data_IF_594364202589
#
_entry.id   IF_594364202589
#
_cell.length_a   1.000
_cell.length_b   1.000
_cell.length_c   1.000
_cell.angle_alpha   90.00
_cell.angle_beta   90.00
_cell.angle_gamma   90.00
#
_symmetry.space_group_name_H-M   'P 1'
#
loop_
_entity.id
_entity.type
_entity.pdbx_description
1 polymer ?
#
# COMPACT_ATOMS: atom_id res chain seq x y z
N UNK A 1 -2.92 -9.09 -21.13
CA UNK A 1 -2.68 -8.11 -20.61
C UNK A 1 -3.41 -8.74 -18.98
N UNK A 2 -2.41 -8.23 -18.53
CA UNK A 2 -2.45 -8.70 -16.69
C UNK A 2 -2.77 -7.75 -15.70
N UNK A 3 -2.99 -7.91 -14.51
CA UNK A 3 -3.33 -7.42 -13.15
C UNK A 3 -1.87 -7.61 -12.44
N UNK A 4 -1.47 -6.69 -12.09
CA UNK A 4 -0.33 -7.12 -10.48
C UNK A 4 -0.39 -6.30 -9.71
N UNK A 5 -0.37 -7.25 -8.69
CA UNK A 5 -0.74 -6.10 -7.10
C UNK A 5 0.90 -5.87 -6.76
N UNK A 6 0.91 -4.89 -5.94
CA UNK A 6 1.96 -4.22 -5.31
C UNK A 6 1.91 -4.19 -3.84
N UNK A 7 2.01 -4.40 -2.85
CA UNK A 7 1.79 -4.22 -2.19
C UNK A 7 2.70 -3.67 -0.68
N UNK A 8 3.04 -2.63 -0.17
CA UNK A 8 3.59 -2.04 0.85
C UNK A 8 3.07 -2.20 2.27
N UNK A 9 3.71 -3.06 3.49
CA UNK A 9 3.50 -2.86 4.49
C UNK A 9 3.79 -2.06 5.24
N UNK A 10 3.42 -1.63 6.18
CA UNK A 10 4.08 -0.19 7.19
C UNK A 10 3.53 -0.63 8.33
N UNK A 11 3.95 -0.81 9.36
CA UNK A 11 3.83 0.10 11.11
C UNK A 11 3.93 1.01 11.51
N UNK A 12 2.42 0.87 11.97
CA UNK A 12 2.06 2.31 12.68
C UNK A 12 1.78 2.25 14.09
N UNK A 13 2.78 2.40 15.27
CA UNK A 13 2.33 2.56 16.48
C UNK A 13 1.59 3.05 17.04
N UNK A 14 0.51 2.63 17.80
CA UNK A 14 -1.08 3.30 18.17
C UNK A 14 -0.99 5.17 18.70
N UNK A 15 -0.17 5.22 19.15
CA UNK A 15 0.44 6.16 19.94
C UNK A 15 0.82 7.76 19.27
N UNK A 16 1.12 7.02 17.66
CA UNK A 16 1.75 8.39 16.77
C UNK A 16 0.43 8.31 15.55
N UNK A 17 -0.07 9.88 15.91
CA UNK A 17 -1.26 10.28 14.51
C UNK A 17 -0.70 10.50 13.59
N UNK A 18 0.60 10.26 13.42
CA UNK A 18 1.85 10.88 12.27
C UNK A 18 1.79 10.43 11.23
N UNK A 19 1.18 10.99 10.05
CA UNK A 19 1.04 10.48 8.41
C UNK A 19 2.82 10.01 8.01
N UNK A 20 3.59 10.29 8.98
CA UNK A 20 4.71 9.75 8.32
C UNK A 20 5.15 8.58 7.66
N UNK A 21 4.24 7.42 8.72
CA UNK A 21 4.48 5.51 8.06
C UNK A 21 3.58 5.42 6.84
N UNK A 22 2.58 5.89 6.43
CA UNK A 22 1.68 6.24 5.41
C UNK A 22 2.49 6.71 4.26
N UNK A 23 2.69 7.93 4.57
CA UNK A 23 3.88 8.90 3.67
C UNK A 23 4.79 8.41 3.02
N UNK A 24 5.74 7.27 4.48
CA UNK A 24 6.80 6.44 3.57
C UNK A 24 6.33 5.55 2.96
N UNK A 25 5.17 4.79 3.49
CA UNK A 25 4.72 4.00 2.16
C UNK A 25 4.61 4.40 1.11
N UNK A 26 4.02 5.22 0.68
CA UNK A 26 3.27 6.16 -0.60
C UNK A 26 4.47 5.98 -1.36
N UNK A 27 5.60 6.79 -0.65
CA UNK A 27 6.71 6.90 -1.18
C UNK A 27 7.75 5.99 -1.91
N UNK A 28 7.72 4.87 -0.81
CA UNK A 28 8.30 3.23 -1.30
C UNK A 28 7.50 2.87 -2.62
N UNK A 29 5.98 3.06 -2.60
CA UNK A 29 5.19 2.04 -3.19
C UNK A 29 5.70 3.30 -4.95
N UNK A 30 5.67 4.57 -5.06
CA UNK A 30 6.21 5.61 -6.01
C UNK A 30 7.45 4.91 -6.11
N UNK A 31 8.27 4.87 -5.78
CA UNK A 31 9.77 4.39 -6.35
C UNK A 31 9.49 2.48 -6.96
N UNK A 32 8.89 1.81 -6.06
CA UNK A 32 8.87 0.63 -6.58
C UNK A 32 8.33 1.11 -8.08
N UNK A 33 7.08 1.67 -8.90
CA UNK A 33 6.26 1.44 -9.61
C UNK A 33 7.48 2.52 -11.03
N UNK A 34 8.07 3.31 -10.09
CA UNK A 34 9.05 4.25 -11.47
C UNK A 34 10.22 2.78 -11.74
N UNK A 35 10.43 2.05 -11.03
CA UNK A 35 11.37 1.05 -11.55
C UNK A 35 10.30 -0.41 -11.99
N UNK A 36 9.13 -0.07 -12.16
CA UNK A 36 8.49 -1.44 -12.62
C UNK A 36 8.25 -1.15 -14.66
N UNK A 37 9.00 -1.71 -15.40
CA UNK A 37 9.37 -1.51 -16.85
C UNK A 37 7.74 -1.96 -17.47
N UNK A 38 7.26 -2.55 -16.43
CA UNK A 38 6.13 -3.78 -17.25
C UNK A 38 4.70 -2.73 -16.98
N UNK A 39 4.71 -2.12 -15.91
CA UNK A 39 3.61 -1.11 -15.66
C UNK A 39 3.59 0.03 -16.61
N UNK A 40 1.89 -0.51 -16.79
CA UNK A 40 1.79 0.34 -17.86
C UNK A 40 0.78 1.86 -17.34
N UNK A 41 0.02 1.48 -15.85
CA UNK A 41 -1.33 2.22 -15.52
C UNK A 41 -1.23 1.97 -14.22
N UNK A 42 -1.74 2.65 -13.25
CA UNK A 42 -2.27 2.39 -11.92
C UNK A 42 -3.63 2.39 -11.91
N UNK A 43 -4.10 1.25 -11.46
CA UNK A 43 -5.84 1.35 -11.96
C UNK A 43 -6.43 1.59 -10.30
N UNK A 44 -6.36 1.05 -8.92
CA UNK A 44 -6.63 1.07 -8.00
C UNK A 44 -5.43 1.98 -7.04
N UNK A 45 -5.42 2.40 -5.90
CA UNK A 45 -4.96 2.47 -5.02
C UNK A 45 -5.92 2.39 -3.99
N UNK A 46 -5.50 1.22 -2.82
CA UNK A 46 -6.14 1.16 -1.67
C UNK A 46 -5.53 0.67 -0.41
N UNK A 47 -6.05 1.20 0.94
CA UNK A 47 -4.97 1.29 2.50
C UNK A 47 -5.46 -0.40 2.80
N UNK A 48 -4.73 -1.24 3.13
CA UNK A 48 -4.90 -2.48 4.04
C UNK A 48 -5.34 -2.08 5.66
N UNK A 49 -6.60 -2.62 5.48
CA UNK A 49 -6.88 -2.68 7.09
C UNK A 49 -6.69 -4.31 7.92
N UNK A 50 -5.81 -4.26 8.46
CA UNK A 50 -6.66 -5.39 9.70
C UNK A 50 -7.30 -5.79 10.48
N UNK A 51 -8.06 -6.50 11.05
CA UNK A 51 -8.88 -6.04 12.61
C UNK A 51 -7.96 -6.14 13.58
N UNK A 52 -7.96 -6.12 14.76
CA UNK A 52 -7.49 -5.75 16.01
C UNK A 52 -8.06 -6.92 16.66
N UNK A 53 -7.47 -7.73 17.87
CA UNK A 53 -7.93 -8.75 18.55
C UNK A 53 -8.95 -7.62 19.80
N UNK A 54 -9.56 -8.50 20.73
CA UNK A 54 -10.43 -8.17 21.78
C UNK A 54 -11.16 -6.69 21.39
N UNK A 55 -11.46 -6.40 20.12
CA UNK A 55 -12.60 -5.52 19.20
C UNK A 55 -11.83 -4.17 19.64
N UNK A 56 -10.73 -3.98 19.22
CA UNK A 56 -10.05 -2.60 19.45
C UNK A 56 -10.62 -2.15 18.00
N UNK A 57 -11.14 -2.14 17.14
CA UNK A 57 -11.78 -1.90 15.88
C UNK A 57 -10.72 -2.33 14.73
N UNK A 58 -10.42 -1.78 13.88
CA UNK A 58 -9.06 -2.16 12.84
C UNK A 58 -8.26 -1.36 12.27
N UNK A 59 -7.01 -1.75 12.28
CA UNK A 59 -5.70 -0.75 11.99
C UNK A 59 -5.01 -0.98 10.73
N UNK A 60 -5.00 0.32 9.84
CA UNK A 60 -4.00 0.47 8.74
C UNK A 60 -2.76 -0.15 8.55
N UNK A 61 -2.67 -1.12 7.88
CA UNK A 61 -0.91 -2.05 7.99
C UNK A 61 -0.42 -1.95 6.49
N UNK A 62 -0.91 -1.21 5.81
CA UNK A 62 -0.29 -1.14 4.24
C UNK A 62 -1.20 -0.31 3.38
N UNK A 63 -0.21 0.17 2.11
CA UNK A 63 -1.15 0.07 1.20
C UNK A 63 -0.80 -0.78 0.00
N UNK A 64 -1.97 -0.98 -1.13
CA UNK A 64 -1.65 -1.30 -2.17
C UNK A 64 -1.95 -1.05 -3.54
N UNK A 65 -1.37 -1.02 -4.57
CA UNK A 65 -1.93 -0.80 -6.18
C UNK A 65 -2.22 -1.64 -6.68
N UNK A 66 -3.20 -2.18 -7.59
CA UNK A 66 -3.56 -2.81 -8.79
C UNK A 66 -2.99 -1.92 -9.59
N UNK A 67 -2.12 -2.33 -10.71
CA UNK A 67 -1.16 -2.00 -11.64
C UNK A 67 -1.81 -2.96 -13.18
N UNK A 68 -1.78 -2.43 -14.17
CA UNK A 68 -2.05 -2.73 -15.35
C UNK A 68 -0.88 -3.23 -15.59
N UNK A 69 -0.30 -4.22 -16.53
CA UNK A 69 0.79 -4.35 -17.16
C UNK A 69 0.79 -5.18 -18.56
N UNK A 70 1.96 -4.96 -19.13
CA UNK A 70 2.21 -6.28 -20.18
C UNK A 70 2.00 -7.29 -20.13
N UNK A 71 2.01 -8.63 -20.67
CA UNK A 71 2.02 -9.62 -21.08
C UNK A 71 3.63 -10.01 -20.71
#
# INVERSE_FOLDING_TARGET
>A
MTIQLIEIPFFQLDTNIRKAPLDAAIDALNARLAHAPNVLEVVSIETVWAPRFLGLGAKQTGIRAWCRTRV
#
